data_IF_988040232149
#
_entry.id   IF_988040232149
#
_cell.length_a   1.000
_cell.length_b   1.000
_cell.length_c   1.000
_cell.angle_alpha   90.00
_cell.angle_beta   90.00
_cell.angle_gamma   90.00
#
_symmetry.space_group_name_H-M   'P 1'
#
loop_
_entity.id
_entity.type
_entity.pdbx_description
1 polymer ?
#
# COMPACT_ATOMS: atom_id res chain seq x y z
N UNK A 1 14.18 13.67 9.51
CA UNK A 1 13.32 14.13 9.80
C UNK A 1 12.24 13.84 8.91
N UNK A 2 12.62 14.25 7.54
CA UNK A 2 11.52 14.57 6.63
C UNK A 2 10.28 13.20 5.72
N UNK A 3 10.89 12.43 6.46
CA UNK A 3 10.50 11.04 5.69
C UNK A 3 8.91 10.65 6.67
N UNK A 4 8.83 10.77 8.01
CA UNK A 4 8.10 10.20 8.86
C UNK A 4 6.92 11.60 9.03
N UNK A 5 7.05 12.55 7.94
CA UNK A 5 6.09 13.48 7.81
C UNK A 5 5.05 13.38 6.39
N UNK A 6 5.92 12.38 5.28
CA UNK A 6 5.43 12.33 4.62
C UNK A 6 4.70 11.16 4.98
N UNK A 7 5.10 9.70 5.89
CA UNK A 7 3.92 8.26 5.76
C UNK A 7 3.26 8.71 7.34
N UNK A 8 2.91 9.67 7.59
CA UNK A 8 2.32 9.93 8.45
C UNK A 8 0.89 10.94 7.81
N UNK A 9 1.37 11.61 6.81
CA UNK A 9 0.77 12.56 5.84
C UNK A 9 -0.66 11.67 4.98
N UNK A 10 -0.07 10.35 4.27
CA UNK A 10 -0.44 9.94 3.30
C UNK A 10 -1.49 8.33 4.22
N UNK A 11 -0.74 8.19 5.33
CA UNK A 11 -1.44 7.37 6.44
C UNK A 11 -2.70 8.02 6.25
N UNK A 12 -3.35 10.00 6.74
CA UNK A 12 -4.08 10.43 6.63
C UNK A 12 -5.16 10.38 5.46
N UNK A 13 -4.18 10.45 4.24
CA UNK A 13 -4.73 10.73 3.05
C UNK A 13 -5.83 9.39 2.97
N UNK A 14 -4.99 8.69 2.96
CA UNK A 14 -5.75 7.26 2.93
C UNK A 14 -6.90 6.43 4.26
N UNK A 15 -6.57 6.75 5.35
CA UNK A 15 -7.83 7.12 6.01
C UNK A 15 -8.47 7.68 5.55
N UNK A 16 -8.98 8.82 5.08
CA UNK A 16 -9.75 9.72 4.51
C UNK A 16 -10.55 9.21 3.56
N UNK A 17 -9.84 8.97 2.67
CA UNK A 17 -10.30 8.00 1.60
C UNK A 17 -11.17 7.17 1.68
N UNK A 18 -10.62 5.61 2.76
CA UNK A 18 -11.14 4.79 3.41
C UNK A 18 -12.71 5.09 3.51
N UNK A 19 -12.40 6.07 4.88
CA UNK A 19 -13.66 6.67 5.13
C UNK A 19 -14.94 7.40 4.44
N UNK A 20 -14.36 7.61 3.62
CA UNK A 20 -15.27 8.52 2.88
C UNK A 20 -16.09 8.10 1.99
N UNK A 21 -14.92 6.09 1.11
CA UNK A 21 -15.86 5.28 0.40
C UNK A 21 -16.65 4.02 1.27
N UNK A 22 -16.68 3.84 2.78
CA UNK A 22 -16.61 2.81 3.57
C UNK A 22 -16.08 2.08 3.55
N UNK A 23 -15.30 2.10 3.61
CA UNK A 23 -13.99 0.95 3.52
C UNK A 23 -13.41 0.46 4.89
N UNK A 24 -13.06 -0.71 5.22
CA UNK A 24 -12.83 -0.66 6.96
C UNK A 24 -11.19 -0.52 6.79
N UNK A 25 -11.26 0.10 8.10
CA UNK A 25 -9.60 0.76 8.13
C UNK A 25 -8.86 -0.59 9.17
N UNK A 26 -8.03 -1.28 8.67
CA UNK A 26 -7.58 -2.30 9.30
C UNK A 26 -5.90 -2.14 9.20
N UNK A 27 -5.37 -2.80 10.11
CA UNK A 27 -4.37 -2.92 9.96
C UNK A 27 -3.01 -3.40 9.17
N UNK A 28 -3.46 -4.42 8.43
CA UNK A 28 -2.95 -4.61 7.25
C UNK A 28 -3.04 -4.04 6.30
N UNK A 29 -4.18 -3.13 6.02
CA UNK A 29 -4.40 -2.12 4.98
C UNK A 29 -2.92 -1.13 4.95
N UNK A 30 -2.66 -0.81 6.17
CA UNK A 30 -1.73 0.59 7.00
C UNK A 30 -0.31 -0.36 7.02
N UNK A 31 -0.04 -1.32 7.46
CA UNK A 31 0.74 -2.26 6.78
C UNK A 31 1.54 -2.28 5.45
N UNK A 32 0.72 -2.94 4.68
CA UNK A 32 1.11 -2.91 3.32
C UNK A 32 1.39 -1.09 2.41
N UNK A 33 0.36 -0.02 2.76
CA UNK A 33 0.79 1.40 2.86
C UNK A 33 2.52 1.53 3.45
N UNK A 34 2.17 0.85 4.39
CA UNK A 34 3.99 2.30 5.25
C UNK A 34 5.24 0.83 4.24
N UNK A 35 5.05 -0.18 4.12
CA UNK A 35 5.68 -0.96 3.37
C UNK A 35 6.14 -0.53 2.06
N UNK A 36 5.18 -0.19 1.23
CA UNK A 36 5.36 0.83 -0.29
C UNK A 36 5.63 1.46 0.14
N UNK A 37 5.49 2.92 0.96
CA UNK A 37 6.83 3.95 1.06
C UNK A 37 7.95 3.56 1.77
N UNK A 38 8.09 2.60 2.18
CA UNK A 38 9.46 2.27 2.34
C UNK A 38 10.33 1.55 1.21
N UNK A 39 9.32 1.35 0.18
CA UNK A 39 10.63 0.87 -1.15
C UNK A 39 10.92 2.43 -1.90
N UNK A 40 12.48 2.41 -2.10
CA UNK A 40 13.12 3.49 -2.96
C UNK A 40 12.40 2.82 -4.24
N UNK A 41 11.88 3.84 -4.96
CA UNK A 41 11.70 2.95 -6.56
C UNK A 41 10.45 2.46 -7.21
N UNK A 42 10.41 1.52 -8.19
CA UNK A 42 9.51 0.41 -8.68
C UNK A 42 9.49 -0.89 -8.01
N UNK A 43 8.29 -1.51 -7.54
CA UNK A 43 8.25 -2.53 -7.31
C UNK A 43 6.88 -3.31 -7.86
N UNK A 44 6.88 -4.48 -8.34
CA UNK A 44 6.29 -5.42 -8.63
C UNK A 44 5.63 -5.87 -7.48
N UNK A 45 3.83 -6.80 -7.61
CA UNK A 45 3.56 -7.25 -6.46
C UNK A 45 3.78 -8.42 -5.60
N UNK A 46 5.16 -9.49 -6.48
CA UNK A 46 5.52 -10.26 -6.28
C UNK A 46 6.98 -9.79 -4.75
N UNK A 47 7.62 -8.85 -5.54
CA UNK A 47 8.49 -8.41 -4.76
C UNK A 47 7.76 -8.05 -3.23
N UNK A 48 6.76 -6.94 -3.44
CA UNK A 48 6.12 -6.41 -2.38
C UNK A 48 5.59 -7.57 -1.66
N UNK A 49 5.07 -8.41 -2.04
CA UNK A 49 4.50 -10.12 -1.18
C UNK A 49 5.59 -10.67 -0.22
N UNK A 50 6.84 -10.33 -0.73
CA UNK A 50 7.86 -11.41 -0.08
C UNK A 50 8.55 -10.31 0.96
N UNK A 51 8.10 -8.83 0.56
CA UNK A 51 8.86 -8.32 2.15
C UNK A 51 7.54 -8.32 2.95
N UNK A 52 6.31 -8.44 3.11
CA UNK A 52 5.36 -8.37 3.46
C UNK A 52 5.48 -9.36 4.60
N UNK A 53 5.75 -10.53 3.57
CA UNK A 53 6.05 -11.98 4.64
C UNK A 53 7.04 -12.37 5.39
N UNK A 54 8.35 -11.35 4.93
CA UNK A 54 9.75 -10.88 5.91
C UNK A 54 8.86 -10.27 7.28
N UNK A 55 8.32 -9.49 6.98
CA UNK A 55 7.69 -8.62 8.14
C UNK A 55 6.47 -9.59 8.90
N UNK A 56 7.30 -10.31 9.94
CA UNK A 56 6.57 -11.22 10.80
C UNK A 56 5.27 -11.41 11.62
N UNK A 57 4.33 -9.72 10.97
CA UNK A 57 3.51 -9.63 11.54
C UNK A 57 2.23 -9.83 10.27
N UNK A 58 2.26 -9.74 9.13
CA UNK A 58 1.45 -9.69 7.97
C UNK A 58 1.06 -10.79 8.09
N UNK A 59 -0.54 -10.75 8.74
CA UNK A 59 -1.30 -12.23 8.46
C UNK A 59 -2.63 -12.39 7.03
N UNK A 60 -2.03 -10.97 6.19
CA UNK A 60 -2.61 -10.96 5.09
C UNK A 60 -2.28 -11.87 3.79
N UNK A 61 -3.56 -12.38 3.44
CA UNK A 61 -2.98 -13.18 2.12
C UNK A 61 -2.63 -12.07 1.15
N UNK A 62 -2.79 -13.19 -0.26
CA UNK A 62 -2.34 -12.02 -1.39
C UNK A 62 -3.86 -11.20 -2.39
N UNK A 63 -4.87 -11.62 -1.59
CA UNK A 63 -6.15 -11.28 -2.01
C UNK A 63 -6.17 -9.77 -1.01
N UNK A 64 -5.76 -10.21 0.11
CA UNK A 64 -5.70 -8.67 0.86
C UNK A 64 -4.56 -7.51 0.28
N UNK A 65 -3.52 -8.31 -0.21
CA UNK A 65 -2.64 -7.20 -1.29
C UNK A 65 -2.73 -6.58 -2.06
N UNK A 66 -3.81 -7.40 -3.00
CA UNK A 66 -4.23 -6.92 -4.12
C UNK A 66 -5.37 -6.25 -4.07
N UNK A 67 -6.47 -6.51 -3.28
CA UNK A 67 -7.06 -5.53 -2.74
C UNK A 67 -7.10 -3.87 -2.15
N UNK A 68 -6.08 -4.01 -1.38
CA UNK A 68 -5.16 -2.98 -0.94
C UNK A 68 -4.76 -1.97 -2.03
N UNK A 69 -3.82 -2.71 -3.18
CA UNK A 69 -3.32 -2.31 -4.22
C UNK A 69 -4.57 -1.57 -4.99
N UNK A 70 -5.13 -2.00 -5.35
CA UNK A 70 -6.59 -1.08 -6.36
C UNK A 70 -6.82 -0.02 -5.33
N UNK A 71 -7.10 0.13 -3.79
CA UNK A 71 -7.30 1.19 -3.33
C UNK A 71 -6.29 2.35 -3.51
N UNK A 72 -5.21 2.05 -2.98
CA UNK A 72 -4.28 2.78 -3.17
C UNK A 72 -3.95 3.46 -4.41
N UNK A 73 -4.25 3.03 -5.54
CA UNK A 73 -4.34 3.36 -7.08
C UNK A 73 -5.53 4.63 -7.13
N UNK A 74 -6.56 3.49 -6.51
CA UNK A 74 -7.70 4.62 -7.17
C UNK A 74 -7.99 6.02 -5.58
N UNK A 75 -7.30 5.57 -4.56
CA UNK A 75 -6.76 6.89 -3.69
C UNK A 75 -5.77 7.61 -3.84
N UNK A 76 -4.60 7.30 -5.26
CA UNK A 76 -3.69 8.45 -6.22
C UNK A 76 -2.23 8.16 -5.02
N UNK A 77 -2.40 7.70 -4.16
CA UNK A 77 -1.57 7.41 -3.36
C UNK A 77 -0.13 6.00 -3.87
N UNK A 78 -0.55 5.44 -5.12
CA UNK A 78 0.36 4.54 -6.17
C UNK A 78 -0.32 4.54 -7.45
N UNK A 79 0.79 4.13 -8.48
CA UNK A 79 0.79 5.08 -9.71
C UNK A 79 1.09 3.30 -10.30
N UNK A 80 0.15 2.82 -11.23
CA UNK A 80 0.33 1.87 -11.86
C UNK A 80 1.30 1.78 -13.24
N UNK A 81 2.28 1.29 -13.64
CA UNK A 81 2.88 1.24 -14.48
C UNK A 81 2.81 -0.06 -15.12
N UNK A 82 2.40 0.04 -16.25
CA UNK A 82 2.14 -0.95 -17.12
C UNK A 82 3.41 -0.68 -18.40
N UNK A 83 4.54 -1.92 -18.45
CA UNK A 83 5.75 -1.79 -19.25
C UNK A 83 5.23 -2.92 -20.53
N UNK A 84 4.82 -2.67 -21.22
CA UNK A 84 5.12 -3.47 -22.60
C UNK A 84 3.57 -4.07 -22.90
N UNK A 85 2.94 -4.13 -23.98
CA UNK A 85 2.41 -5.11 -24.62
C UNK A 85 2.80 -5.17 -26.06
N UNK A 86 3.73 -6.14 -26.71
CA UNK A 86 3.84 -6.70 -28.00
C UNK A 86 3.74 -7.95 -28.07
#
# INVERSE_FOLDING_TARGET
METQNVKDTVRQIFTEYLTANGHRKTPERYAILDTIYSIDGHFDIDMLYSRMMDQENFRGSRATLYNTIILLINARLVIKHQFGTS
#
